data_IF_630252639350
#
_entry.id   IF_630252639350
#
_cell.length_a   1.000
_cell.length_b   1.000
_cell.length_c   1.000
_cell.angle_alpha   90.00
_cell.angle_beta   90.00
_cell.angle_gamma   90.00
#
_symmetry.space_group_name_H-M   'P 1'
#
loop_
_entity.id
_entity.type
_entity.pdbx_description
1 polymer ?
#
# COMPACT_ATOMS: atom_id res chain seq x y z
N UNK A 1 -88.78 18.18 16.69
CA UNK A 1 -89.18 17.11 18.21
C UNK A 1 -88.37 17.07 19.20
N UNK A 2 -88.75 17.87 20.43
CA UNK A 2 -87.81 17.77 21.80
C UNK A 2 -86.26 17.88 21.65
N UNK A 3 -86.10 18.83 22.49
CA UNK A 3 -86.15 19.35 23.82
C UNK A 3 -85.15 20.14 24.78
N UNK A 4 -85.19 21.59 24.37
CA UNK A 4 -84.76 22.67 25.84
C UNK A 4 -83.97 21.74 26.77
N UNK A 5 -82.74 22.52 27.24
CA UNK A 5 -82.48 22.84 28.43
C UNK A 5 -81.15 23.73 28.28
N UNK A 6 -81.50 24.91 28.12
CA UNK A 6 -81.40 25.68 30.23
C UNK A 6 -80.70 25.61 31.36
N UNK A 7 -79.81 26.24 31.89
CA UNK A 7 -79.31 27.65 32.47
C UNK A 7 -78.23 27.87 33.01
N UNK A 8 -77.79 29.18 32.74
CA UNK A 8 -77.08 30.24 33.71
C UNK A 8 -75.95 29.81 34.18
N UNK A 9 -75.22 31.55 33.87
CA UNK A 9 -74.55 32.59 35.13
C UNK A 9 -73.61 32.04 36.28
N UNK A 10 -72.55 32.60 36.33
CA UNK A 10 -71.82 33.45 37.52
C UNK A 10 -70.71 33.29 38.34
N UNK A 11 -70.22 33.79 38.25
CA UNK A 11 -68.67 34.44 39.45
C UNK A 11 -67.73 33.02 39.58
N UNK A 12 -66.57 33.23 39.47
CA UNK A 12 -65.68 33.49 40.74
C UNK A 12 -64.38 33.62 40.36
N UNK A 13 -63.69 35.01 41.00
CA UNK A 13 -62.01 34.83 40.46
C UNK A 13 -61.35 33.79 41.98
N UNK A 14 -60.55 33.34 41.40
CA UNK A 14 -59.00 32.93 42.28
C UNK A 14 -57.83 32.94 41.41
N UNK A 15 -56.73 33.74 42.41
CA UNK A 15 -55.47 33.58 42.24
C UNK A 15 -54.88 32.81 41.81
N UNK A 16 -53.70 32.55 41.27
CA UNK A 16 -52.47 31.79 41.09
C UNK A 16 -51.34 31.85 39.97
N UNK A 17 -50.35 32.03 40.21
CA UNK A 17 -49.21 32.47 39.64
C UNK A 17 -48.67 31.10 38.70
N UNK A 18 -47.97 31.15 37.80
CA UNK A 18 -46.30 30.91 37.40
C UNK A 18 -46.10 30.91 35.82
N UNK A 19 -44.95 31.53 35.50
CA UNK A 19 -43.92 30.92 34.63
C UNK A 19 -44.89 31.87 33.03
N UNK A 20 -43.72 32.69 32.51
CA UNK A 20 -42.78 33.42 32.33
C UNK A 20 -41.90 32.64 30.90
N UNK A 21 -42.04 33.25 29.69
CA UNK A 21 -41.00 33.78 29.04
C UNK A 21 -41.18 34.32 28.06
N UNK A 22 -41.20 35.29 27.55
CA UNK A 22 -40.29 36.29 26.29
C UNK A 22 -39.91 35.74 25.22
N UNK A 23 -40.22 35.41 24.07
CA UNK A 23 -39.33 35.26 22.91
C UNK A 23 -39.24 36.28 22.08
N UNK A 24 -38.23 37.03 22.44
CA UNK A 24 -37.77 37.70 21.22
C UNK A 24 -36.94 37.02 20.23
N UNK A 25 -36.77 37.33 19.17
CA UNK A 25 -36.27 36.65 17.94
C UNK A 25 -34.80 37.75 17.88
N UNK A 26 -34.32 37.07 18.12
CA UNK A 26 -32.40 37.81 18.21
C UNK A 26 -32.36 37.81 16.69
N UNK A 27 -31.79 38.90 15.70
CA UNK A 27 -31.43 38.56 14.45
C UNK A 27 -30.47 37.81 14.47
N UNK A 28 -30.61 36.80 12.95
CA UNK A 28 -29.47 35.96 12.80
C UNK A 28 -27.84 36.76 12.61
N UNK A 29 -26.91 36.46 13.29
CA UNK A 29 -25.81 36.72 13.17
C UNK A 29 -24.79 36.43 12.11
N UNK A 30 -25.13 37.17 10.81
CA UNK A 30 -23.82 36.48 9.69
C UNK A 30 -23.00 35.81 9.90
N UNK A 31 -23.05 34.35 9.62
CA UNK A 31 -22.25 33.38 9.73
C UNK A 31 -20.96 33.83 8.99
N UNK A 32 -19.76 34.20 9.22
CA UNK A 32 -18.12 34.43 8.00
C UNK A 32 -18.19 32.96 7.86
N UNK A 33 -17.76 32.57 6.85
CA UNK A 33 -17.16 31.31 6.16
C UNK A 33 -15.82 31.43 6.52
N UNK A 34 -15.10 30.89 6.70
CA UNK A 34 -14.04 29.98 6.73
C UNK A 34 -13.00 30.66 5.31
N UNK A 35 -12.50 32.19 5.55
CA UNK A 35 -11.45 32.38 4.19
C UNK A 35 -10.47 30.86 4.14
N UNK A 36 -10.44 30.44 2.84
CA UNK A 36 -9.63 29.49 2.24
C UNK A 36 -8.38 30.28 2.16
N UNK A 37 -7.83 29.73 2.89
CA UNK A 37 -6.22 30.29 2.81
C UNK A 37 -5.38 29.88 1.14
N UNK A 38 -5.58 30.33 0.64
CA UNK A 38 -4.97 30.19 -1.11
C UNK A 38 -3.72 30.05 -0.75
N UNK A 39 -2.68 28.83 -0.71
CA UNK A 39 -1.30 29.11 -0.63
C UNK A 39 -0.74 29.77 -1.72
N UNK A 40 0.03 30.51 -1.96
CA UNK A 40 0.67 31.47 -2.91
C UNK A 40 1.24 30.01 -4.19
N UNK A 41 1.39 30.43 -5.26
CA UNK A 41 2.22 29.72 -6.35
C UNK A 41 3.37 30.07 -5.96
N UNK A 42 4.69 29.25 -6.06
CA UNK A 42 5.50 28.94 -6.35
C UNK A 42 6.48 29.60 -8.15
N UNK A 43 7.84 29.68 -7.61
CA UNK A 43 8.39 30.08 -8.61
C UNK A 43 7.82 28.82 -9.76
N UNK A 44 8.34 29.23 -11.11
CA UNK A 44 7.67 28.09 -12.36
C UNK A 44 8.84 27.24 -12.54
N UNK A 45 8.34 25.80 -13.00
CA UNK A 45 8.64 24.86 -12.70
C UNK A 45 10.47 24.70 -14.23
N UNK A 46 11.59 24.42 -13.99
CA UNK A 46 12.05 23.90 -14.65
C UNK A 46 11.41 23.43 -15.72
N UNK A 47 11.93 23.16 -16.89
CA UNK A 47 11.37 22.06 -18.17
C UNK A 47 11.72 21.06 -17.66
N UNK A 48 12.86 21.20 -17.36
CA UNK A 48 13.71 19.24 -17.24
C UNK A 48 14.32 19.51 -15.61
N UNK A 49 14.56 18.82 -15.18
CA UNK A 49 15.39 18.65 -14.10
C UNK A 49 16.70 18.11 -13.95
N UNK A 50 17.04 17.39 -15.30
CA UNK A 50 18.25 16.41 -15.39
C UNK A 50 19.36 17.28 -15.35
N UNK A 51 19.90 18.50 -15.33
CA UNK A 51 20.94 19.53 -14.51
C UNK A 51 21.16 19.69 -13.25
N UNK A 52 20.25 19.11 -12.70
CA UNK A 52 19.86 18.58 -11.01
C UNK A 52 20.28 17.61 -10.36
N UNK A 53 20.44 16.74 -11.55
CA UNK A 53 21.04 14.94 -11.25
C UNK A 53 22.29 14.89 -9.85
N UNK A 54 21.45 14.51 -9.10
CA UNK A 54 22.55 13.74 -7.89
C UNK A 54 22.04 14.78 -6.75
N UNK A 55 20.87 15.92 -7.00
CA UNK A 55 20.38 16.32 -5.50
C UNK A 55 19.64 15.52 -4.92
N UNK A 56 19.51 15.04 -3.49
CA UNK A 56 18.67 15.24 -2.60
C UNK A 56 17.99 15.88 -2.15
N UNK A 57 17.53 17.07 -2.59
CA UNK A 57 17.18 18.24 -1.51
C UNK A 57 15.92 18.16 -2.47
N UNK A 58 14.44 17.84 -1.83
CA UNK A 58 13.09 18.56 -2.66
C UNK A 58 13.39 19.61 -2.82
N UNK A 59 12.09 20.12 -3.77
CA UNK A 59 12.12 21.14 -4.00
C UNK A 59 10.79 21.68 -4.49
N UNK A 60 9.60 22.79 -4.16
CA UNK A 60 8.75 23.22 -4.94
C UNK A 60 8.68 23.90 -5.82
N UNK A 61 7.63 24.02 -6.88
CA UNK A 61 7.72 24.83 -7.94
C UNK A 61 6.20 25.12 -8.61
N UNK A 62 6.03 25.70 -9.49
CA UNK A 62 4.22 25.90 -9.67
C UNK A 62 4.52 25.23 -11.53
N UNK A 63 3.23 24.36 -11.91
CA UNK A 63 3.13 24.44 -12.85
C UNK A 63 1.75 24.97 -13.73
N UNK A 64 1.49 25.29 -15.01
CA UNK A 64 0.30 25.84 -15.68
C UNK A 64 -0.08 24.33 -16.76
N UNK A 65 -1.00 24.50 -17.00
CA UNK A 65 -1.50 23.87 -18.17
C UNK A 65 -1.06 23.87 -19.11
N UNK A 66 -1.01 25.10 -19.68
CA UNK A 66 -0.11 25.38 -21.03
C UNK A 66 1.51 24.51 -20.40
N UNK A 67 1.97 24.79 -19.75
CA UNK A 67 3.35 23.78 -19.71
C UNK A 67 2.99 22.87 -19.27
N UNK A 68 1.69 22.23 -18.93
CA UNK A 68 1.80 20.96 -18.41
C UNK A 68 1.30 20.12 -20.50
N UNK A 69 0.73 20.83 -20.98
CA UNK A 69 0.65 20.17 -22.31
C UNK A 69 2.04 19.64 -23.34
N UNK A 70 2.56 19.75 -23.28
CA UNK A 70 3.98 20.22 -23.46
C UNK A 70 4.70 19.39 -23.10
N UNK A 71 5.96 18.72 -24.58
CA UNK A 71 7.19 18.14 -23.85
C UNK A 71 6.80 16.42 -24.26
N UNK A 72 7.55 15.91 -23.50
CA UNK A 72 7.97 14.55 -23.41
C UNK A 72 8.09 13.71 -22.67
N UNK A 73 7.41 13.12 -21.83
CA UNK A 73 7.67 12.21 -20.48
C UNK A 73 7.96 10.66 -20.99
N UNK A 74 9.05 9.99 -20.11
CA UNK A 74 9.74 8.45 -19.96
C UNK A 74 9.34 7.83 -18.94
N UNK A 75 8.22 7.26 -18.54
CA UNK A 75 8.05 6.13 -17.10
C UNK A 75 7.42 7.02 -16.93
N UNK A 76 6.59 6.47 -16.00
CA UNK A 76 5.36 6.25 -14.77
C UNK A 76 5.64 6.30 -13.45
N UNK A 77 5.91 7.34 -12.68
CA UNK A 77 6.42 7.47 -11.23
C UNK A 77 7.80 7.92 -11.19
N UNK A 78 9.26 7.30 -11.23
CA UNK A 78 10.20 7.77 -11.30
C UNK A 78 9.79 7.92 -13.01
N UNK A 79 9.88 9.36 -13.33
CA UNK A 79 9.91 9.58 -14.33
C UNK A 79 11.28 9.91 -14.80
N UNK A 80 12.29 10.01 -15.71
CA UNK A 80 13.66 10.28 -15.67
C UNK A 80 14.01 11.75 -16.24
N UNK A 81 15.03 12.07 -15.52
CA UNK A 81 15.51 13.65 -15.16
C UNK A 81 15.17 14.39 -16.40
N UNK A 82 15.32 13.92 -17.43
CA UNK A 82 14.85 14.56 -18.85
C UNK A 82 13.73 14.52 -19.36
N UNK A 83 12.92 13.81 -18.70
CA UNK A 83 11.20 14.02 -19.11
C UNK A 83 10.92 15.61 -18.59
N UNK A 84 9.43 16.08 -20.06
CA UNK A 84 8.85 17.50 -19.09
C UNK A 84 8.74 17.58 -18.01
N UNK A 85 8.68 18.33 -16.58
CA UNK A 85 8.25 18.08 -15.46
C UNK A 85 6.50 18.46 -15.28
N UNK A 86 6.18 19.45 -16.05
CA UNK A 86 4.81 20.05 -15.97
C UNK A 86 4.03 19.06 -16.58
N UNK A 87 4.10 18.14 -17.47
CA UNK A 87 3.95 17.24 -18.70
C UNK A 87 4.03 16.32 -17.23
N UNK A 88 4.78 15.59 -16.61
CA UNK A 88 4.80 14.43 -15.61
C UNK A 88 3.99 14.83 -14.81
N UNK A 89 3.96 16.40 -14.26
CA UNK A 89 2.75 16.59 -13.17
C UNK A 89 1.42 16.15 -14.01
N UNK A 90 1.14 16.78 -14.65
CA UNK A 90 -0.50 16.68 -15.16
C UNK A 90 -0.28 15.15 -15.20
N UNK A 91 0.47 13.92 -16.27
CA UNK A 91 0.59 12.91 -15.82
C UNK A 91 0.38 12.27 -14.62
N UNK A 92 0.75 12.49 -13.32
CA UNK A 92 1.01 12.16 -12.00
C UNK A 92 -0.52 12.49 -11.26
N UNK A 93 -1.37 12.97 -11.97
CA UNK A 93 -3.11 14.18 -11.22
C UNK A 93 -2.80 15.09 -10.42
N UNK A 94 -1.24 15.85 -10.32
CA UNK A 94 -1.15 17.08 -10.06
C UNK A 94 -1.35 18.17 -9.98
N UNK A 95 -1.60 18.02 -11.50
CA UNK A 95 -1.96 19.70 -12.62
C UNK A 95 -3.03 19.00 -13.75
N UNK A 96 -4.03 20.15 -13.42
CA UNK A 96 -5.56 20.15 -14.12
C UNK A 96 -5.89 21.69 -15.29
N UNK A 97 -6.73 21.88 -14.50
CA UNK A 97 -7.05 23.03 -15.36
C UNK A 97 -6.49 23.97 -14.74
N UNK A 98 -6.07 24.07 -13.33
CA UNK A 98 -5.62 25.17 -12.78
C UNK A 98 -4.00 25.54 -12.62
N UNK A 99 -3.66 26.13 -12.40
CA UNK A 99 -2.10 26.39 -12.29
C UNK A 99 -2.10 25.72 -10.52
N UNK A 100 -0.89 24.76 -10.15
CA UNK A 100 -0.42 24.03 -8.96
C UNK A 100 1.08 24.08 -8.48
N UNK A 101 0.88 24.22 -7.28
CA UNK A 101 2.87 23.75 -6.76
C UNK A 101 2.81 22.20 -6.95
N UNK A 102 3.98 21.70 -7.34
CA UNK A 102 4.10 20.36 -7.21
C UNK A 102 5.85 20.32 -6.90
N UNK A 103 5.79 19.38 -5.81
CA UNK A 103 7.40 18.59 -5.03
C UNK A 103 8.02 17.85 -6.00
N UNK A 104 9.10 18.14 -6.00
CA UNK A 104 10.31 16.79 -6.74
C UNK A 104 10.71 16.63 -5.89
N UNK A 105 10.85 14.99 -6.03
CA UNK A 105 12.23 14.37 -5.03
C UNK A 105 13.07 13.83 -6.52
N UNK A 106 14.01 13.94 -6.18
CA UNK A 106 15.36 13.32 -6.69
C UNK A 106 15.52 11.87 -6.45
N UNK A 107 15.51 10.92 -7.61
CA UNK A 107 16.06 9.45 -7.24
C UNK A 107 17.25 9.04 -8.23
N UNK A 108 17.79 7.95 -8.11
CA UNK A 108 19.10 7.64 -8.90
C UNK A 108 17.81 7.00 -10.14
N UNK A 109 18.80 6.77 -11.08
CA UNK A 109 18.70 6.49 -12.16
C UNK A 109 18.13 4.87 -12.10
N UNK A 110 17.15 4.42 -13.19
CA UNK A 110 16.43 3.35 -13.39
C UNK A 110 16.95 2.80 -14.69
N UNK A 111 17.12 1.26 -14.75
CA UNK A 111 17.58 0.41 -15.96
C UNK A 111 15.91 0.07 -16.92
N UNK A 112 15.22 0.43 -16.84
CA UNK A 112 14.07 0.61 -17.73
C UNK A 112 13.39 1.75 -17.09
N UNK A 113 12.25 2.57 -17.80
CA UNK A 113 11.30 3.17 -17.63
C UNK A 113 9.94 2.57 -18.11
N UNK A 114 8.71 2.39 -17.51
CA UNK A 114 7.69 1.82 -18.02
C UNK A 114 6.92 3.06 -18.22
N UNK A 115 5.65 2.82 -19.44
CA UNK A 115 4.96 3.78 -20.61
C UNK A 115 3.41 3.20 -19.76
N UNK A 116 2.82 4.55 -19.55
CA UNK A 116 1.54 4.30 -18.78
C UNK A 116 0.64 5.33 -19.35
N UNK A 117 -0.22 5.57 -19.67
CA UNK A 117 -1.61 6.52 -19.38
C UNK A 117 -2.33 6.95 -18.79
N UNK A 118 -2.08 8.08 -17.79
CA UNK A 118 -2.88 8.70 -16.77
C UNK A 118 -3.66 9.86 -17.02
N UNK A 119 -4.24 10.14 -16.58
CA UNK A 119 -4.96 11.92 -16.79
C UNK A 119 -4.84 12.33 -18.39
N UNK A 120 -5.22 12.01 -19.20
CA UNK A 120 -4.79 12.32 -20.37
C UNK A 120 -3.70 12.63 -21.33
N UNK A 121 -2.55 11.88 -20.22
CA UNK A 121 -1.03 11.85 -20.99
C UNK A 121 -0.48 10.50 -21.00
N UNK A 122 -0.09 10.34 -22.39
CA UNK A 122 0.48 9.29 -22.70
C UNK A 122 2.17 8.97 -22.64
N UNK A 123 2.83 8.39 -21.48
CA UNK A 123 4.36 8.33 -21.81
C UNK A 123 4.95 7.56 -22.21
N UNK A 124 6.33 7.64 -22.54
CA UNK A 124 7.04 6.35 -23.25
C UNK A 124 8.06 5.60 -22.24
N UNK A 125 7.84 4.22 -22.93
CA UNK A 125 8.92 3.18 -22.63
C UNK A 125 10.43 4.14 -22.80
N UNK A 126 11.57 3.86 -21.97
CA UNK A 126 13.04 3.35 -22.03
C UNK A 126 13.35 2.66 -21.36
N UNK A 127 14.85 2.34 -21.83
CA UNK A 127 15.61 1.92 -21.25
C UNK A 127 16.71 2.55 -20.10
N UNK A 128 17.52 1.93 -19.77
CA UNK A 128 18.30 2.53 -18.46
C UNK A 128 18.53 3.93 -18.49
N UNK A 129 18.45 4.84 -17.41
CA UNK A 129 18.98 5.95 -17.58
C UNK A 129 19.18 6.79 -16.31
N UNK A 130 20.10 7.12 -16.27
CA UNK A 130 21.02 7.79 -15.20
C UNK A 130 20.53 8.94 -14.03
N UNK A 131 19.42 8.94 -13.77
CA UNK A 131 18.54 9.90 -13.29
C UNK A 131 17.05 10.06 -13.26
N UNK A 132 16.34 9.76 -11.81
CA UNK A 132 14.80 10.15 -12.18
C UNK A 132 14.61 11.20 -11.10
N UNK A 133 13.10 11.19 -10.98
CA UNK A 133 12.62 12.37 -10.53
C UNK A 133 10.97 11.50 -10.31
N UNK A 134 10.48 11.67 -8.63
CA UNK A 134 9.12 11.61 -8.66
C UNK A 134 8.60 12.81 -8.03
N UNK A 135 7.09 13.10 -7.72
CA UNK A 135 6.57 13.87 -7.37
C UNK A 135 5.75 13.76 -5.77
N UNK A 136 5.68 14.16 -4.75
CA UNK A 136 5.20 13.85 -3.35
C UNK A 136 3.56 14.00 -3.87
N UNK A 137 3.09 13.04 -3.26
CA UNK A 137 1.40 13.06 -3.21
C UNK A 137 0.89 12.82 -4.36
N UNK A 138 1.57 11.89 -5.19
CA UNK A 138 1.33 11.85 -6.75
C UNK A 138 0.86 10.67 -6.33
N UNK A 139 -0.19 9.94 -6.42
CA UNK A 139 -1.47 9.06 -6.13
C UNK A 139 -1.45 8.03 -7.86
N UNK A 140 -0.15 8.04 -8.54
CA UNK A 140 -0.34 7.21 -9.70
C UNK A 140 0.98 6.09 -8.55
N UNK A 141 0.46 5.17 -8.08
CA UNK A 141 1.05 4.30 -7.32
C UNK A 141 2.39 4.19 -7.94
N UNK A 142 3.12 4.57 -7.01
CA UNK A 142 4.78 3.61 -7.86
C UNK A 142 4.19 2.54 -8.08
N UNK A 143 5.49 2.50 -9.73
CA UNK A 143 4.83 1.58 -10.60
C UNK A 143 5.17 0.34 -10.10
N UNK A 144 4.26 -0.44 -9.96
CA UNK A 144 4.22 -1.61 -9.64
C UNK A 144 5.84 -2.42 -10.13
N UNK A 145 6.68 -2.05 -10.01
CA UNK A 145 7.81 -2.44 -10.14
C UNK A 145 8.29 -3.05 -9.29
N UNK A 146 7.97 -4.06 -8.58
CA UNK A 146 8.12 -5.78 -8.18
C UNK A 146 7.10 -6.29 -8.97
N UNK A 147 7.02 -6.46 -10.65
CA UNK A 147 6.72 -7.83 -10.56
C UNK A 147 7.75 -8.66 -10.31
N UNK A 148 7.57 -9.13 -8.83
CA UNK A 148 7.85 -10.65 -8.76
C UNK A 148 6.99 -11.41 -9.52
N UNK A 149 8.04 -12.09 -10.63
CA UNK A 149 7.40 -13.57 -11.02
C UNK A 149 6.58 -13.68 -10.04
N UNK A 150 5.42 -14.12 -10.32
CA UNK A 150 4.33 -14.86 -9.22
C UNK A 150 5.21 -16.49 -8.89
N UNK A 151 5.20 -16.24 -7.76
CA UNK A 151 6.37 -17.20 -7.46
C UNK A 151 5.84 -18.71 -7.83
N UNK A 152 6.84 -19.56 -8.21
CA UNK A 152 5.90 -20.51 -8.52
C UNK A 152 5.63 -21.49 -7.63
N UNK A 153 4.43 -22.19 -7.33
CA UNK A 153 4.37 -23.33 -6.56
C UNK A 153 5.19 -23.97 -5.89
N UNK A 154 5.34 -24.38 -4.49
CA UNK A 154 5.97 -25.23 -3.86
C UNK A 154 6.40 -26.51 -4.14
N UNK A 155 7.31 -26.77 -4.17
CA UNK A 155 7.08 -28.17 -4.53
C UNK A 155 7.01 -28.96 -2.90
N UNK A 156 6.58 -30.07 -2.99
CA UNK A 156 5.23 -31.02 -2.10
C UNK A 156 6.92 -31.82 -1.23
N UNK A 157 7.99 -31.15 -1.08
CA UNK A 157 8.76 -31.76 -0.21
C UNK A 157 10.13 -31.34 -1.15
N UNK A 158 11.44 -31.51 -0.43
CA UNK A 158 12.56 -30.83 -0.56
C UNK A 158 13.48 -31.97 -1.46
N UNK A 159 13.16 -33.16 -1.08
CA UNK A 159 14.37 -34.37 -0.88
C UNK A 159 14.88 -34.73 -2.85
N UNK A 160 14.27 -33.34 -3.62
CA UNK A 160 15.12 -33.38 -5.51
C UNK A 160 15.83 -32.24 -5.47
N UNK A 161 16.06 -31.44 -4.00
CA UNK A 161 16.69 -30.86 -4.26
C UNK A 161 17.92 -30.92 -3.18
N UNK A 162 18.22 -32.18 -2.87
CA UNK A 162 19.28 -32.21 -1.75
C UNK A 162 20.40 -31.96 -2.36
N UNK A 163 21.39 -31.82 -1.68
CA UNK A 163 22.71 -31.34 -1.93
C UNK A 163 22.66 -30.58 -2.65
N UNK A 164 21.64 -29.50 -3.00
CA UNK A 164 22.13 -28.20 -3.95
C UNK A 164 22.62 -27.02 -2.80
N UNK A 165 22.24 -27.00 -1.53
CA UNK A 165 22.60 -25.73 -0.81
C UNK A 165 22.31 -24.65 -1.42
N UNK A 166 21.02 -24.50 -2.14
CA UNK A 166 20.39 -23.65 -2.92
C UNK A 166 19.15 -22.80 -1.55
N UNK A 167 18.95 -21.45 -2.12
CA UNK A 167 17.71 -21.01 -1.66
C UNK A 167 16.89 -20.86 -2.59
N UNK A 168 15.64 -21.19 -1.97
CA UNK A 168 14.92 -21.50 -3.34
C UNK A 168 13.74 -20.86 -2.65
N UNK A 169 13.20 -19.92 -3.77
CA UNK A 169 11.96 -19.05 -3.19
C UNK A 169 10.41 -19.74 -3.77
N UNK A 170 9.34 -19.80 -3.37
CA UNK A 170 8.09 -20.60 -3.98
C UNK A 170 6.92 -19.80 -3.38
N UNK A 171 6.00 -20.14 -3.69
CA UNK A 171 4.60 -19.75 -3.18
C UNK A 171 3.81 -20.78 -2.73
N UNK A 172 3.07 -20.69 -1.30
CA UNK A 172 2.33 -22.07 -0.61
C UNK A 172 0.64 -21.77 -0.71
N UNK A 173 -0.48 -22.29 -1.65
CA UNK A 173 -1.55 -22.56 -1.13
C UNK A 173 -2.18 -22.71 0.06
N UNK A 174 -3.04 -22.03 0.74
CA UNK A 174 -3.84 -22.33 1.46
C UNK A 174 -3.89 -24.34 2.02
N UNK A 175 -3.97 -25.19 0.91
CA UNK A 175 -4.20 -26.86 0.61
C UNK A 175 -3.25 -27.07 0.62
N UNK A 176 -1.36 -26.25 0.34
CA UNK A 176 -0.37 -27.17 0.74
C UNK A 176 0.18 -27.05 1.89
N UNK A 177 -0.82 -25.90 2.63
CA UNK A 177 -0.20 -25.75 4.22
C UNK A 177 -0.86 -27.01 4.97
N UNK A 178 -1.73 -28.12 4.70
CA UNK A 178 -2.61 -29.06 5.13
C UNK A 178 -1.88 -30.16 4.80
N UNK A 179 -1.26 -30.09 4.06
CA UNK A 179 -0.94 -31.33 3.13
C UNK A 179 1.02 -32.37 3.97
N UNK A 180 0.83 -33.17 3.74
CA UNK A 180 2.80 -33.32 4.36
C UNK A 180 2.32 -33.95 5.57
N UNK A 181 3.60 -34.26 6.07
CA UNK A 181 4.21 -34.60 7.67
C UNK A 181 5.23 -33.43 7.75
N UNK A 182 5.57 -33.52 9.18
CA UNK A 182 6.77 -32.38 9.32
C UNK A 182 7.21 -32.93 10.16
N UNK A 183 9.02 -33.06 10.05
CA UNK A 183 9.63 -34.00 10.90
C UNK A 183 11.00 -32.82 11.01
N UNK A 184 10.96 -32.38 12.61
CA UNK A 184 11.98 -31.49 13.06
C UNK A 184 11.38 -30.35 13.72
N UNK A 185 11.71 -28.99 13.90
CA UNK A 185 11.77 -28.02 14.08
C UNK A 185 13.15 -27.30 14.43
N UNK A 186 12.56 -25.57 13.63
CA UNK A 186 13.76 -24.76 13.09
C UNK A 186 14.40 -25.73 11.52
N UNK A 187 14.97 -26.55 11.89
CA UNK A 187 15.78 -27.54 11.11
C UNK A 187 14.89 -28.53 10.60
N UNK A 188 14.41 -28.79 8.82
CA UNK A 188 13.47 -29.91 9.02
C UNK A 188 13.99 -30.93 7.71
N UNK A 189 13.47 -32.03 8.17
CA UNK A 189 13.69 -32.94 6.61
C UNK A 189 13.35 -32.65 6.04
N UNK A 190 13.93 -33.04 4.44
CA UNK A 190 13.89 -32.61 3.35
C UNK A 190 12.73 -33.84 2.61
N UNK A 191 12.49 -34.31 3.14
CA UNK A 191 11.02 -35.13 3.24
C UNK A 191 9.66 -34.63 3.87
N UNK A 192 10.23 -33.38 4.63
CA UNK A 192 8.97 -33.00 4.95
C UNK A 192 7.88 -32.19 4.02
N UNK A 193 6.81 -31.63 4.50
CA UNK A 193 5.70 -30.54 2.94
C UNK A 193 5.85 -29.42 3.85
N UNK A 194 6.71 -28.93 2.43
CA UNK A 194 7.36 -27.36 2.89
C UNK A 194 6.46 -26.68 3.40
N UNK A 195 5.21 -26.25 2.44
CA UNK A 195 4.19 -25.22 3.15
C UNK A 195 3.64 -25.44 4.40
N UNK A 196 3.35 -26.82 4.96
CA UNK A 196 2.94 -27.59 5.96
C UNK A 196 4.28 -27.16 7.28
N UNK A 197 5.39 -26.89 6.58
CA UNK A 197 6.55 -26.97 7.43
C UNK A 197 6.90 -25.57 7.49
N UNK A 198 6.74 -24.18 7.13
CA UNK A 198 6.31 -23.06 6.70
C UNK A 198 5.61 -22.58 7.71
N UNK A 199 4.32 -23.10 7.65
CA UNK A 199 3.34 -23.01 8.52
C UNK A 199 3.69 -23.25 9.87
N UNK A 200 4.12 -24.26 10.30
CA UNK A 200 4.57 -24.78 12.01
C UNK A 200 5.55 -23.94 11.93
N UNK A 201 6.48 -23.01 11.16
CA UNK A 201 7.70 -22.11 11.55
C UNK A 201 7.16 -21.20 11.91
N UNK A 202 5.65 -20.47 11.27
CA UNK A 202 5.31 -19.30 11.32
C UNK A 202 5.55 -18.58 10.10
N UNK A 203 5.96 -18.78 9.14
CA UNK A 203 6.28 -18.37 8.11
C UNK A 203 5.41 -17.61 7.12
N UNK A 204 4.18 -18.51 7.20
CA UNK A 204 2.94 -18.55 6.02
C UNK A 204 2.02 -18.42 7.94
N UNK A 205 0.66 -18.32 7.00
CA UNK A 205 -0.62 -18.62 7.53
C UNK A 205 -1.32 -19.73 6.74
N UNK A 206 -2.23 -19.68 7.64
CA UNK A 206 -3.31 -21.20 7.16
C UNK A 206 -4.09 -20.77 5.45
N UNK A 207 -3.72 -19.55 5.28
CA UNK A 207 -4.26 -18.89 3.82
C UNK A 207 -3.08 -19.41 2.91
N UNK A 208 -1.62 -19.86 3.30
CA UNK A 208 -0.44 -19.61 2.03
C UNK A 208 0.24 -18.21 2.46
N UNK A 209 1.18 -18.07 1.61
CA UNK A 209 1.92 -16.90 1.53
C UNK A 209 3.26 -17.80 0.42
N UNK A 210 4.43 -16.52 0.53
CA UNK A 210 5.71 -16.29 -0.48
C UNK A 210 6.43 -17.20 0.75
N UNK A 211 7.61 -18.31 0.16
CA UNK A 211 8.24 -18.10 1.39
C UNK A 211 9.65 -18.85 0.87
N UNK A 212 10.81 -18.61 1.22
CA UNK A 212 12.29 -18.61 1.16
C UNK A 212 12.76 -19.59 1.77
N UNK A 213 13.28 -21.00 1.45
CA UNK A 213 13.96 -21.88 2.60
C UNK A 213 15.22 -22.35 1.92
N UNK A 214 16.15 -22.70 2.35
CA UNK A 214 17.95 -23.54 2.09
C UNK A 214 17.54 -24.26 2.07
N UNK A 215 18.50 -25.46 1.47
CA UNK A 215 18.68 -27.08 1.46
C UNK A 215 19.98 -26.72 2.60
N UNK A 216 19.84 -27.94 3.57
CA UNK A 216 21.08 -27.71 4.33
C UNK A 216 21.21 -29.64 4.63
N UNK A 217 22.71 -29.82 4.81
CA UNK A 217 22.93 -31.02 5.05
C UNK A 217 21.84 -31.94 6.57
N UNK A 218 21.91 -33.08 6.29
CA UNK A 218 21.21 -33.64 7.09
C UNK A 218 21.93 -33.68 8.52
N UNK A 219 21.14 -33.90 9.60
CA UNK A 219 21.56 -34.40 10.83
C UNK A 219 21.04 -35.12 11.50
N UNK A 220 21.97 -35.78 12.46
CA UNK A 220 21.99 -37.25 13.40
C UNK A 220 20.42 -37.15 14.32
N UNK A 221 19.72 -35.85 14.57
CA UNK A 221 18.54 -36.45 15.11
C UNK A 221 17.60 -35.11 15.30
N UNK A 222 16.94 -34.91 14.93
CA UNK A 222 15.51 -33.77 14.68
C UNK A 222 14.21 -33.83 15.69
N UNK A 223 14.71 -32.87 16.47
CA UNK A 223 13.19 -32.24 17.67
C UNK A 223 12.23 -31.75 17.07
N UNK A 224 10.50 -32.91 17.40
CA UNK A 224 9.40 -31.92 17.14
C UNK A 224 9.09 -31.50 17.91
N UNK A 225 8.19 -30.60 17.71
CA UNK A 225 7.23 -29.64 18.50
C UNK A 225 5.77 -29.01 17.81
N UNK A 226 5.00 -29.03 18.63
CA UNK A 226 4.13 -28.05 18.16
C UNK A 226 4.00 -26.71 18.56
N UNK A 227 3.48 -25.68 16.91
CA UNK A 227 3.88 -24.52 16.61
C UNK A 227 2.72 -24.39 15.50
N UNK A 228 1.88 -23.07 15.99
CA UNK A 228 1.58 -22.56 14.55
C UNK A 228 -0.09 -23.39 14.25
N UNK A 229 -0.67 -24.58 15.33
CA UNK A 229 -1.71 -25.26 15.15
C UNK A 229 -0.88 -26.58 14.06
N UNK A 230 0.50 -26.74 14.21
CA UNK A 230 0.89 -28.20 13.14
C UNK A 230 1.62 -28.60 14.72
N UNK A 231 1.41 -30.23 14.81
CA UNK A 231 2.58 -30.98 15.31
C UNK A 231 3.65 -31.52 13.90
N UNK A 232 4.83 -31.03 14.64
CA UNK A 232 6.05 -31.57 13.87
C UNK A 232 6.81 -32.96 14.80
N UNK A 233 7.16 -33.56 14.15
CA UNK A 233 7.40 -35.08 14.97
C UNK A 233 9.37 -35.20 15.60
N UNK A 234 10.04 -35.67 16.48
CA UNK A 234 10.92 -36.13 16.27
C UNK A 234 11.57 -37.08 15.14
N UNK A 235 12.76 -37.08 14.73
CA UNK A 235 13.41 -38.15 13.90
C UNK A 235 14.81 -38.21 14.28
N UNK A 236 15.11 -39.35 13.67
CA UNK A 236 16.18 -40.09 14.02
C UNK A 236 17.18 -39.51 12.77
N UNK A 237 18.45 -39.90 12.74
CA UNK A 237 19.58 -39.50 11.36
C UNK A 237 18.53 -39.85 10.20
N UNK A 238 19.06 -38.44 9.25
CA UNK A 238 18.17 -37.96 7.97
C UNK A 238 19.52 -37.79 7.00
N UNK A 239 19.32 -37.62 5.73
CA UNK A 239 20.28 -37.55 5.00
C UNK A 239 19.84 -35.81 4.29
N UNK A 240 19.07 -35.20 4.11
CA UNK A 240 19.12 -33.44 3.92
C UNK A 240 18.02 -33.15 5.02
N UNK A 241 18.41 -31.75 4.76
CA UNK A 241 17.63 -30.96 5.58
C UNK A 241 17.02 -29.69 4.53
N UNK A 242 16.29 -28.78 5.12
CA UNK A 242 15.96 -27.29 5.01
C UNK A 242 15.53 -26.81 6.12
N UNK A 243 15.73 -25.44 5.94
CA UNK A 243 15.45 -24.14 7.14
C UNK A 243 14.69 -23.15 6.16
N UNK A 244 14.15 -22.55 7.12
CA UNK A 244 13.60 -21.14 6.49
C UNK A 244 13.87 -19.88 6.90
N UNK A 245 14.78 -18.89 5.95
CA UNK A 245 15.37 -17.20 6.39
C UNK A 245 14.81 -16.73 7.40
N UNK A 246 14.09 -16.89 7.84
CA UNK A 246 12.98 -15.84 8.66
C UNK A 246 12.71 -17.07 10.31
N UNK A 247 13.12 -18.14 10.49
CA UNK A 247 13.10 -18.82 11.53
C UNK A 247 13.98 -18.08 12.86
N UNK A 248 13.36 -17.11 13.33
CA UNK A 248 13.65 -16.63 14.44
C UNK A 248 13.53 -17.29 15.72
N UNK A 249 14.37 -18.59 15.89
CA UNK A 249 13.85 -19.41 16.93
C UNK A 249 13.90 -18.77 18.33
#
# INVERSE_FOLDING_TARGET
MKRHSIINFATVAMSGALLAACGGTAPDEPVEEPAVEVEPLADACPDRVQDMRGSTDAFTCSCSTETAEAGTVWGAGPYSDDSAVCRAAMHAGLVGDEPANVTINFMDGRDSYTASEANGVETRQWGSWGGSFAFEGAELGEPEGEETAALEACPGNARQLRGTEEAVQCSCTAQATEDGTVWGSGTYTDDSGVCRAALHAGIVTGDGGDVTFTIVDGQESYSGSEANGVESRDYGAWSGSFEFEDDKG
#
